data_IF_847031316372
#
_entry.id   IF_847031316372
#
_cell.length_a   1.000
_cell.length_b   1.000
_cell.length_c   1.000
_cell.angle_alpha   90.00
_cell.angle_beta   90.00
_cell.angle_gamma   90.00
#
_symmetry.space_group_name_H-M   'P 1'
#
loop_
_entity.id
_entity.type
_entity.pdbx_description
1 polymer ?
#
# COMPACT_ATOMS: atom_id res chain seq x y z
N UNK A 1 -41.15 12.84 12.51
CA UNK A 1 -43.20 13.24 12.17
C UNK A 1 -43.61 13.55 11.47
N UNK A 2 -43.05 14.07 10.14
CA UNK A 2 -43.93 14.52 9.19
C UNK A 2 -44.58 13.35 8.02
N UNK A 3 -44.32 12.51 8.27
CA UNK A 3 -44.12 11.08 7.56
C UNK A 3 -45.68 10.51 7.62
N UNK A 4 -46.27 10.86 8.50
CA UNK A 4 -47.65 10.31 9.01
C UNK A 4 -48.90 11.36 8.83
N UNK A 5 -48.58 13.14 8.55
CA UNK A 5 -49.59 13.79 8.58
C UNK A 5 -49.77 14.22 9.91
N UNK A 6 -49.79 13.50 11.03
CA UNK A 6 -50.35 13.81 12.26
C UNK A 6 -49.72 15.17 12.87
N UNK A 7 -50.51 16.13 12.82
CA UNK A 7 -49.73 17.19 13.64
C UNK A 7 -49.55 16.97 15.83
N UNK A 8 -49.16 17.55 15.81
CA UNK A 8 -48.88 17.42 17.88
C UNK A 8 -49.55 17.14 18.42
N UNK A 9 -50.57 17.88 18.04
CA UNK A 9 -52.16 18.46 18.85
C UNK A 9 -52.94 16.93 18.63
N UNK A 10 -52.83 16.48 17.59
CA UNK A 10 -53.68 15.17 17.58
C UNK A 10 -53.11 13.72 18.57
N UNK A 11 -51.76 14.05 18.79
CA UNK A 11 -51.12 12.86 19.21
C UNK A 11 -51.42 12.89 20.64
N UNK A 12 -51.67 14.30 21.46
CA UNK A 12 -51.87 14.88 22.83
C UNK A 12 -53.49 14.24 23.27
N UNK A 13 -54.25 14.50 22.48
CA UNK A 13 -56.03 13.68 22.10
C UNK A 13 -56.00 12.18 22.43
N UNK A 14 -55.12 11.31 21.87
CA UNK A 14 -55.05 10.38 22.14
C UNK A 14 -55.23 9.37 23.16
N UNK A 15 -55.46 8.46 23.69
CA UNK A 15 -55.52 7.53 25.23
C UNK A 15 -54.09 7.13 25.49
N UNK A 16 -53.57 6.99 26.48
CA UNK A 16 -52.01 6.80 26.45
C UNK A 16 -51.48 4.80 25.71
N UNK A 17 -52.69 4.10 25.57
CA UNK A 17 -52.32 2.50 24.74
C UNK A 17 -52.47 3.33 22.95
N UNK A 18 -53.24 3.85 22.71
CA UNK A 18 -53.03 4.28 21.11
C UNK A 18 -52.02 5.21 21.10
N UNK A 19 -51.23 5.82 21.87
CA UNK A 19 -50.29 6.80 21.69
C UNK A 19 -49.11 5.73 21.42
N UNK A 20 -48.74 4.71 22.23
CA UNK A 20 -48.15 3.73 22.23
C UNK A 20 -48.04 2.73 21.05
N UNK A 21 -49.39 2.42 20.60
CA UNK A 21 -49.03 1.65 19.68
C UNK A 21 -49.25 2.34 18.40
N UNK A 22 -49.26 3.75 18.13
CA UNK A 22 -48.78 4.71 17.19
C UNK A 22 -47.22 5.05 17.20
N UNK A 23 -46.62 5.24 18.29
CA UNK A 23 -44.91 5.25 18.15
C UNK A 23 -44.14 4.05 18.04
N UNK A 24 -45.07 2.92 18.24
CA UNK A 24 -44.51 1.35 18.35
C UNK A 24 -44.40 0.79 16.63
N UNK A 25 -45.78 1.60 15.84
CA UNK A 25 -45.90 1.50 14.70
C UNK A 25 -44.57 2.36 13.43
N UNK A 26 -44.78 3.45 14.20
CA UNK A 26 -43.84 4.94 13.49
C UNK A 26 -42.74 3.61 13.43
N UNK A 27 -42.04 3.19 14.74
CA UNK A 27 -40.68 2.55 14.84
C UNK A 27 -40.29 1.66 13.94
N UNK A 28 -41.42 0.61 13.57
CA UNK A 28 -41.40 -0.57 12.92
C UNK A 28 -41.17 0.01 11.60
N UNK A 29 -42.21 1.09 11.20
CA UNK A 29 -41.80 1.77 9.53
C UNK A 29 -40.79 2.18 9.75
N UNK A 30 -40.04 3.26 10.17
CA UNK A 30 -38.88 3.54 10.10
C UNK A 30 -37.79 2.40 10.16
N UNK A 31 -38.15 1.49 10.87
CA UNK A 31 -37.09 0.09 10.53
C UNK A 31 -37.10 -0.53 9.64
N UNK A 32 -38.02 -0.58 9.03
CA UNK A 32 -38.12 -1.44 7.56
C UNK A 32 -37.87 -0.66 6.42
N UNK A 33 -37.92 0.97 6.83
CA UNK A 33 -37.36 2.00 5.63
C UNK A 33 -35.89 1.54 5.53
N UNK A 34 -35.39 1.54 6.68
CA UNK A 34 -34.01 1.81 7.32
C UNK A 34 -33.44 0.40 6.34
N UNK A 35 -33.95 -1.24 6.77
CA UNK A 35 -33.82 -2.04 6.31
C UNK A 35 -33.59 -2.11 4.85
N UNK A 36 -34.94 -1.39 4.22
CA UNK A 36 -35.02 -1.52 2.79
C UNK A 36 -34.40 -0.72 2.06
N UNK A 37 -33.66 0.29 2.78
CA UNK A 37 -32.72 1.43 2.11
C UNK A 37 -31.02 0.85 2.29
N UNK A 38 -30.76 -0.25 3.31
CA UNK A 38 -29.81 -0.58 3.41
C UNK A 38 -29.68 -2.09 2.44
N UNK A 39 -30.84 -2.38 2.29
CA UNK A 39 -31.03 -3.89 1.06
C UNK A 39 -30.97 -3.07 -0.52
N UNK A 40 -31.36 -1.99 -0.60
CA UNK A 40 -31.63 -1.26 -1.73
C UNK A 40 -29.55 -0.89 -2.04
N UNK A 41 -28.99 -0.32 -1.17
CA UNK A 41 -27.86 -0.25 -1.11
C UNK A 41 -26.48 -1.35 -1.60
N UNK A 42 -27.24 -2.33 -0.99
CA UNK A 42 -26.71 -3.55 -0.95
C UNK A 42 -27.13 -4.15 -2.15
N UNK A 43 -28.12 -4.34 -2.77
CA UNK A 43 -28.66 -4.75 -4.33
C UNK A 43 -27.84 -3.55 -5.82
N UNK A 44 -28.02 -2.23 -5.10
CA UNK A 44 -27.22 -1.49 -6.28
C UNK A 44 -25.80 -1.81 -6.28
N UNK A 45 -24.94 -2.23 -4.97
CA UNK A 45 -23.74 -2.48 -5.33
C UNK A 45 -23.42 -3.60 -5.90
N UNK A 46 -24.72 -5.18 -5.51
CA UNK A 46 -24.65 -5.92 -6.46
C UNK A 46 -24.71 -5.81 -8.35
N UNK A 47 -25.52 -4.66 -8.52
CA UNK A 47 -25.48 -4.43 -10.23
C UNK A 47 -24.52 -4.15 -10.56
N UNK A 48 -23.32 -4.19 -10.06
CA UNK A 48 -21.75 -3.71 -10.79
C UNK A 48 -21.02 -5.05 -10.48
N UNK A 49 -21.39 -5.62 -9.82
CA UNK A 49 -20.61 -6.95 -9.96
C UNK A 49 -19.86 -6.95 -9.02
N UNK A 50 -19.90 -6.24 -7.66
CA UNK A 50 -18.89 -6.27 -6.92
C UNK A 50 -19.54 -6.61 -5.77
N UNK A 51 -18.63 -7.73 -4.60
CA UNK A 51 -19.18 -8.18 -3.59
C UNK A 51 -19.21 -7.31 -2.28
N UNK A 52 -20.58 -7.59 -1.73
CA UNK A 52 -20.96 -6.50 -0.86
C UNK A 52 -19.81 -6.20 0.32
N UNK A 53 -20.15 -4.79 0.40
CA UNK A 53 -18.91 -4.36 2.10
C UNK A 53 -19.37 -4.45 3.08
N UNK A 54 -19.23 -5.45 4.11
CA UNK A 54 -20.11 -6.06 5.55
C UNK A 54 -18.84 -4.98 6.12
N UNK A 55 -19.61 -4.12 7.10
CA UNK A 55 -18.87 -3.01 8.07
C UNK A 55 -18.93 -3.98 9.50
N UNK A 56 -17.79 -3.70 10.47
CA UNK A 56 -18.15 -3.37 11.97
C UNK A 56 -17.94 -2.47 12.64
N UNK A 57 -18.96 -2.17 13.69
CA UNK A 57 -18.76 -0.85 14.45
C UNK A 57 -17.10 -0.75 15.03
N UNK A 58 -16.88 -1.66 14.69
CA UNK A 58 -15.15 -2.05 15.83
C UNK A 58 -14.27 -1.99 14.51
N UNK A 59 -12.86 -1.44 14.29
CA UNK A 59 -12.12 -1.81 13.69
C UNK A 59 -11.50 -3.11 13.60
N UNK A 60 -11.34 -3.91 12.06
CA UNK A 60 -11.08 -5.40 12.57
C UNK A 60 -9.96 -5.02 11.88
N UNK A 61 -8.72 -3.71 11.82
CA UNK A 61 -7.76 -4.47 11.38
C UNK A 61 -6.81 -4.65 12.82
N UNK A 62 -6.94 -6.11 12.59
CA UNK A 62 -5.77 -7.42 13.87
C UNK A 62 -4.51 -7.81 12.42
N UNK A 63 -4.31 -7.48 11.45
CA UNK A 63 -3.81 -8.35 10.63
C UNK A 63 -1.59 -7.90 10.87
N UNK A 64 -1.55 -8.57 11.93
CA UNK A 64 0.13 -7.95 11.64
C UNK A 64 0.79 -9.49 11.36
N UNK A 65 1.58 -9.19 10.35
CA UNK A 65 2.68 -10.66 9.93
C UNK A 65 2.86 -11.40 11.56
N UNK A 66 3.05 -12.72 11.27
CA UNK A 66 3.62 -13.64 12.26
C UNK A 66 5.04 -13.11 12.27
N UNK A 67 5.90 -12.58 11.78
CA UNK A 67 7.27 -12.38 11.73
C UNK A 67 7.17 -10.85 12.45
N UNK A 68 6.36 -9.98 12.25
CA UNK A 68 6.25 -8.23 12.87
C UNK A 68 5.97 -9.18 14.83
N UNK A 69 5.58 -10.03 14.92
CA UNK A 69 4.73 -10.39 16.56
C UNK A 69 6.05 -10.83 17.37
N UNK A 70 6.72 -11.50 16.57
CA UNK A 70 8.19 -11.90 16.97
C UNK A 70 9.56 -12.21 16.44
N UNK A 71 9.91 -10.50 16.04
CA UNK A 71 10.91 -10.32 14.73
C UNK A 71 12.42 -10.76 15.57
N UNK A 72 13.36 -11.27 14.68
CA UNK A 72 14.99 -11.88 14.93
C UNK A 72 15.60 -10.56 15.14
N UNK A 73 15.34 -9.68 16.46
CA UNK A 73 15.82 -8.04 16.27
C UNK A 73 17.47 -8.13 16.13
N UNK A 74 18.35 -9.68 16.73
CA UNK A 74 19.38 -9.50 16.47
C UNK A 74 19.93 -9.56 15.08
N UNK A 75 19.30 -10.42 14.41
CA UNK A 75 19.17 -10.44 12.81
C UNK A 75 18.73 -8.58 12.37
N UNK A 76 17.96 -8.42 12.36
CA UNK A 76 17.55 -7.06 11.70
C UNK A 76 17.97 -5.90 12.05
N UNK A 77 19.36 -5.97 13.38
CA UNK A 77 20.17 -5.18 13.27
C UNK A 77 21.22 -4.87 13.18
N UNK A 78 21.57 -6.41 12.71
CA UNK A 78 22.99 -6.89 11.77
C UNK A 78 22.69 -6.31 10.60
N UNK A 79 21.29 -6.79 10.02
CA UNK A 79 21.51 -5.82 8.54
C UNK A 79 20.92 -4.50 8.14
N UNK A 80 20.36 -4.35 9.40
CA UNK A 80 20.43 -2.26 9.64
C UNK A 80 21.51 -2.15 9.63
N UNK A 81 22.72 -2.45 10.03
CA UNK A 81 24.25 -2.01 10.59
C UNK A 81 24.89 -2.46 8.89
N UNK A 82 24.65 -3.43 8.18
CA UNK A 82 25.30 -3.55 6.83
C UNK A 82 25.00 -2.43 6.28
N UNK A 83 23.07 -2.09 6.05
CA UNK A 83 22.95 -1.08 4.66
C UNK A 83 23.37 0.14 5.45
N UNK A 84 23.37 0.75 6.31
CA UNK A 84 23.94 1.80 7.22
C UNK A 84 25.71 1.95 6.33
N UNK A 85 26.17 0.87 6.92
CA UNK A 85 27.94 1.35 6.14
C UNK A 85 27.91 1.05 4.72
N UNK A 86 26.77 0.44 4.04
CA UNK A 86 26.13 0.92 2.32
C UNK A 86 26.25 2.15 1.66
N UNK A 87 25.17 2.98 2.70
CA UNK A 87 25.03 4.27 3.05
C UNK A 87 26.59 5.16 2.70
N UNK A 88 26.78 4.82 3.88
CA UNK A 88 28.56 5.74 4.12
C UNK A 88 29.24 5.59 3.02
N UNK A 89 29.56 4.59 2.53
CA UNK A 89 30.91 4.42 1.25
C UNK A 89 29.81 5.39 -0.33
N UNK A 90 28.73 5.60 -0.12
CA UNK A 90 28.23 6.98 -1.10
C UNK A 90 27.84 8.42 -0.34
N UNK A 91 28.79 8.15 0.54
CA UNK A 91 28.52 9.87 1.40
C UNK A 91 29.04 10.83 0.29
N UNK A 92 28.50 11.81 -0.08
CA UNK A 92 28.73 12.66 -1.07
C UNK A 92 28.61 12.51 -2.28
N UNK A 93 27.93 11.31 -2.65
CA UNK A 93 27.38 11.29 -4.05
C UNK A 93 25.98 11.88 -4.21
N UNK A 94 25.38 11.91 -3.81
CA UNK A 94 23.49 12.78 -3.35
C UNK A 94 23.31 13.61 -2.65
N UNK A 95 22.71 14.45 -2.86
CA UNK A 95 21.72 15.40 -2.39
C UNK A 95 20.83 15.31 -1.69
N UNK A 96 20.73 15.07 -0.48
CA UNK A 96 19.57 15.17 0.71
C UNK A 96 18.13 15.78 0.24
N UNK A 97 18.10 17.03 -0.30
CA UNK A 97 17.60 18.13 -0.04
C UNK A 97 16.88 18.18 -1.84
N UNK A 98 17.53 17.68 -2.89
CA UNK A 98 16.89 17.34 -3.88
C UNK A 98 16.33 15.67 -3.99
N UNK A 99 14.93 16.16 -4.73
CA UNK A 99 14.47 14.71 -5.13
C UNK A 99 15.08 14.35 -6.65
N UNK A 100 15.34 13.02 -6.89
CA UNK A 100 16.35 12.44 -8.03
C UNK A 100 15.18 12.16 -9.26
N UNK A 101 15.81 13.12 -10.17
CA UNK A 101 14.83 12.96 -11.04
C UNK A 101 14.95 11.49 -12.73
N UNK A 102 14.68 10.38 -11.33
CA UNK A 102 14.84 9.51 -12.50
C UNK A 102 13.09 8.03 -12.21
N UNK A 103 12.82 7.67 -12.89
CA UNK A 103 11.83 6.32 -13.15
C UNK A 103 12.11 5.39 -13.07
N UNK A 104 12.24 4.39 -12.03
CA UNK A 104 12.33 3.01 -12.28
C UNK A 104 11.08 2.03 -12.43
N UNK A 105 10.93 1.49 -13.85
CA UNK A 105 9.99 0.06 -14.18
C UNK A 105 10.63 -0.98 -14.08
N UNK A 106 9.90 -2.16 -13.83
CA UNK A 106 11.13 -3.96 -14.41
C UNK A 106 9.80 -4.42 -14.67
N UNK A 107 10.77 -4.96 -15.72
CA UNK A 107 10.20 -5.74 -16.50
C UNK A 107 10.57 -7.14 -17.17
N UNK A 108 10.49 -8.06 -17.34
CA UNK A 108 11.44 -8.76 -18.17
C UNK A 108 11.29 -8.52 -19.45
N UNK A 109 10.24 -8.42 -20.12
CA UNK A 109 9.92 -7.74 -21.46
C UNK A 109 8.52 -6.88 -21.34
N UNK A 110 8.15 -5.85 -21.81
CA UNK A 110 7.09 -5.03 -21.84
C UNK A 110 6.38 -5.66 -23.01
N UNK A 111 5.37 -6.00 -22.59
CA UNK A 111 3.97 -6.67 -23.60
C UNK A 111 3.24 -5.33 -24.06
N UNK A 112 2.56 -5.47 -24.96
CA UNK A 112 1.63 -4.42 -26.16
C UNK A 112 0.75 -3.82 -25.34
N UNK A 113 0.24 -4.37 -24.41
CA UNK A 113 -0.94 -3.83 -23.35
C UNK A 113 -0.55 -2.75 -22.21
N UNK A 114 0.66 -3.06 -21.91
CA UNK A 114 1.48 -1.78 -20.86
C UNK A 114 2.15 -0.79 -21.94
N UNK A 115 2.35 -1.02 -22.99
CA UNK A 115 3.37 0.36 -23.42
C UNK A 115 2.79 1.26 -23.50
N UNK A 116 1.41 1.65 -23.31
CA UNK A 116 1.16 3.02 -23.20
C UNK A 116 1.07 3.67 -21.79
N UNK A 117 0.94 2.79 -20.85
CA UNK A 117 1.13 2.81 -19.42
C UNK A 117 3.02 2.91 -19.02
N UNK A 118 3.45 2.64 -19.67
CA UNK A 118 5.15 3.02 -19.55
C UNK A 118 5.77 3.54 -20.53
N UNK A 119 5.07 4.15 -21.83
CA UNK A 119 5.74 5.28 -22.06
C UNK A 119 4.52 6.81 -21.49
N UNK A 120 3.86 6.55 -21.05
CA UNK A 120 3.35 7.82 -20.19
C UNK A 120 4.18 8.69 -19.42
N UNK A 121 5.24 7.75 -18.76
CA UNK A 121 6.04 8.27 -17.91
C UNK A 121 7.26 9.08 -18.28
N UNK A 122 7.92 8.56 -19.33
CA UNK A 122 8.76 9.48 -20.48
C UNK A 122 8.29 10.45 -21.12
N UNK A 123 6.94 10.75 -21.42
CA UNK A 123 6.37 11.60 -22.73
C UNK A 123 5.78 13.00 -21.43
N UNK A 124 5.45 12.67 -20.22
CA UNK A 124 4.81 13.68 -19.14
C UNK A 124 6.11 14.21 -18.41
N UNK A 125 7.60 13.86 -18.46
CA UNK A 125 8.37 14.14 -17.95
C UNK A 125 9.89 13.48 -18.29
N UNK A 126 9.73 14.41 -19.33
CA UNK A 126 10.86 14.42 -20.39
C UNK A 126 12.15 14.78 -19.33
N UNK A 127 12.32 15.71 -18.43
CA UNK A 127 13.17 15.89 -17.68
C UNK A 127 13.68 14.84 -16.23
N UNK A 128 13.42 13.73 -16.19
CA UNK A 128 13.38 12.50 -15.49
C UNK A 128 14.28 11.40 -16.82
N UNK A 129 15.65 10.39 -15.85
CA UNK A 129 15.72 9.63 -16.35
C UNK A 129 14.73 8.42 -16.44
N UNK A 130 13.87 8.03 -17.30
CA UNK A 130 13.03 6.97 -17.81
C UNK A 130 13.65 5.42 -17.42
N UNK A 131 14.35 4.61 -16.34
CA UNK A 131 15.21 3.48 -16.80
C UNK A 131 14.33 2.38 -16.50
N UNK A 132 14.02 1.06 -17.77
CA UNK A 132 13.34 -0.25 -17.40
C UNK A 132 14.40 -1.20 -17.52
N UNK A 133 14.33 -1.76 -16.29
CA UNK A 133 14.95 -2.85 -16.02
C UNK A 133 14.62 -3.92 -16.59
N UNK A 134 15.39 -5.38 -16.98
CA UNK A 134 15.08 -6.35 -16.93
C UNK A 134 15.88 -7.20 -16.18
N UNK A 135 15.22 -8.75 -15.93
CA UNK A 135 16.21 -9.61 -15.32
C UNK A 135 17.04 -9.71 -14.97
N UNK A 136 18.31 -9.51 -16.10
CA UNK A 136 19.48 -9.72 -16.78
C UNK A 136 19.96 -8.50 -15.68
N UNK A 137 19.80 -7.32 -16.29
CA UNK A 137 20.47 -6.12 -15.45
C UNK A 137 20.09 -5.65 -13.88
N UNK A 138 18.71 -6.14 -13.44
CA UNK A 138 18.57 -6.19 -12.31
C UNK A 138 19.54 -6.95 -11.60
N UNK A 139 19.45 -8.33 -11.92
CA UNK A 139 20.66 -9.26 -11.30
C UNK A 139 21.79 -8.82 -11.46
N UNK A 140 22.66 -8.21 -12.46
CA UNK A 140 24.17 -7.65 -12.27
C UNK A 140 24.21 -6.21 -11.46
N UNK A 141 22.87 -5.72 -11.18
CA UNK A 141 22.73 -4.32 -10.38
C UNK A 141 22.61 -4.82 -8.99
N UNK A 142 22.02 -6.01 -8.43
CA UNK A 142 21.56 -5.97 -7.31
C UNK A 142 23.48 -6.46 -6.84
N UNK A 143 23.67 -7.60 -7.35
CA UNK A 143 25.22 -8.52 -7.36
C UNK A 143 26.42 -7.24 -7.45
N UNK A 144 26.32 -6.12 -8.05
CA UNK A 144 27.28 -5.41 -8.11
C UNK A 144 27.07 -4.15 -7.03
N UNK A 145 26.05 -3.88 -6.60
CA UNK A 145 25.80 -2.58 -5.99
C UNK A 145 25.58 -2.87 -4.81
N UNK A 146 25.26 -4.24 -4.38
CA UNK A 146 24.80 -4.62 -2.97
C UNK A 146 25.79 -5.99 -2.41
N UNK A 147 27.37 -5.59 -3.20
CA UNK A 147 28.11 -6.94 -2.53
C UNK A 147 28.49 -6.47 -1.40
N UNK A 148 28.37 -5.67 -0.67
CA UNK A 148 29.08 -5.53 0.66
C UNK A 148 27.53 -5.92 1.75
N UNK A 149 26.61 -6.69 1.04
CA UNK A 149 25.10 -6.94 1.95
C UNK A 149 25.15 -8.24 1.41
N UNK A 150 25.84 -9.16 1.48
CA UNK A 150 25.96 -10.67 0.71
C UNK A 150 24.39 -11.06 1.14
N UNK A 151 23.60 -11.02 2.33
CA UNK A 151 22.26 -11.66 2.81
C UNK A 151 21.10 -11.24 1.46
N UNK A 152 21.16 -9.83 1.36
CA UNK A 152 20.32 -9.26 0.50
C UNK A 152 20.96 -9.55 -1.17
N UNK A 153 22.09 -9.88 -1.62
CA UNK A 153 22.12 -10.59 -2.33
C UNK A 153 22.10 -12.07 -3.12
N UNK A 154 22.22 -13.28 -1.98
CA UNK A 154 21.74 -14.12 -1.68
C UNK A 154 20.39 -14.23 -1.64
N UNK A 155 19.80 -13.56 -0.82
CA UNK A 155 18.42 -14.04 -1.32
C UNK A 155 17.69 -13.74 -2.58
N UNK A 156 18.20 -12.25 -2.88
CA UNK A 156 17.15 -12.05 -4.23
C UNK A 156 17.96 -12.84 -5.19
N UNK A 157 18.47 -13.67 -5.49
CA UNK A 157 18.92 -14.82 -6.18
C UNK A 157 18.45 -15.93 -5.41
N UNK A 158 18.15 -15.78 -5.05
CA UNK A 158 17.11 -17.80 -3.81
C UNK A 158 15.82 -17.57 -4.21
N UNK A 159 15.40 -16.35 -5.04
CA UNK A 159 13.81 -15.96 -4.77
C UNK A 159 13.45 -16.96 -5.99
N UNK A 160 12.45 -17.94 -5.73
CA UNK A 160 12.03 -19.10 -7.22
C UNK A 160 11.03 -17.88 -7.75
N UNK A 161 10.46 -17.10 -7.53
CA UNK A 161 8.77 -16.49 -7.73
C UNK A 161 9.41 -15.40 -8.33
N UNK A 162 9.31 -14.84 -9.50
CA UNK A 162 10.07 -13.38 -9.96
C UNK A 162 9.34 -12.14 -9.62
N UNK A 163 7.74 -12.32 -8.87
CA UNK A 163 7.26 -11.23 -8.14
C UNK A 163 7.98 -10.73 -6.54
N UNK A 164 8.34 -11.68 -5.96
CA UNK A 164 9.52 -11.55 -5.18
C UNK A 164 10.86 -10.96 -5.11
N UNK A 165 11.63 -11.32 -6.49
CA UNK A 165 12.64 -10.76 -6.92
C UNK A 165 11.74 -8.85 -7.42
N UNK A 166 10.72 -8.62 -7.80
CA UNK A 166 10.39 -7.35 -8.35
C UNK A 166 10.37 -6.76 -7.09
N UNK A 167 9.44 -7.14 -6.18
CA UNK A 167 9.52 -6.88 -4.94
C UNK A 167 10.70 -6.15 -4.26
N UNK A 168 11.59 -7.02 -4.43
CA UNK A 168 12.86 -6.47 -3.67
C UNK A 168 13.51 -5.52 -4.04
N UNK A 169 13.46 -5.66 -5.39
CA UNK A 169 14.07 -4.74 -6.37
C UNK A 169 13.95 -3.27 -6.15
N UNK A 170 12.45 -2.92 -6.53
CA UNK A 170 12.40 -1.55 -6.24
C UNK A 170 12.85 -0.99 -4.80
N UNK A 171 12.46 -1.75 -3.74
CA UNK A 171 13.71 -1.05 -2.86
C UNK A 171 14.88 -0.69 -3.01
N UNK A 172 15.04 -1.96 -3.88
CA UNK A 172 17.10 -1.66 -3.93
C UNK A 172 17.31 -0.66 -4.53
N UNK A 173 16.31 0.08 -5.79
CA UNK A 173 16.56 0.94 -6.43
C UNK A 173 16.34 2.72 -5.95
N UNK A 174 15.28 2.10 -5.08
CA UNK A 174 14.85 3.21 -4.75
C UNK A 174 15.89 3.76 -3.34
N UNK A 175 16.46 2.49 -2.57
CA UNK A 175 17.30 2.52 -1.55
C UNK A 175 19.13 3.16 -2.15
N UNK A 176 18.87 3.14 -3.20
CA UNK A 176 20.44 3.84 -3.20
C UNK A 176 20.30 5.05 -4.19
N UNK A 177 19.17 4.98 -5.47
CA UNK A 177 19.12 5.74 -6.15
C UNK A 177 17.65 6.80 -5.86
N UNK A 178 17.03 6.87 -5.05
CA UNK A 178 15.93 7.41 -5.13
C UNK A 178 15.09 7.67 -6.39
N UNK A 179 14.79 8.62 -6.29
CA UNK A 179 13.39 8.51 -7.38
C UNK A 179 12.00 8.01 -7.41
N UNK A 180 11.41 7.92 -8.81
CA UNK A 180 10.03 6.95 -8.36
C UNK A 180 10.18 5.60 -8.92
N UNK A 181 9.96 5.00 -8.15
CA UNK A 181 9.16 3.65 -8.99
C UNK A 181 8.32 3.59 -9.16
N UNK A 182 7.60 3.38 -10.50
CA UNK A 182 6.34 2.33 -11.23
C UNK A 182 5.85 0.86 -10.99
N UNK A 183 5.31 0.59 -11.47
CA UNK A 183 5.02 -0.76 -11.41
C UNK A 183 4.72 -0.84 -13.21
N UNK A 184 4.80 -1.90 -13.97
CA UNK A 184 4.71 -1.50 -15.58
C UNK A 184 3.03 -1.01 -16.11
N UNK A 185 2.32 -1.65 -15.29
CA UNK A 185 0.87 -1.32 -15.47
C UNK A 185 0.35 -0.26 -14.80
N UNK A 186 1.10 0.94 -14.44
CA UNK A 186 0.57 1.87 -14.00
C UNK A 186 1.17 3.26 -15.14
N UNK A 187 -0.07 3.85 -15.03
CA UNK A 187 0.02 4.74 -15.95
C UNK A 187 0.39 6.20 -15.43
N UNK A 188 0.98 6.91 -15.65
CA UNK A 188 1.51 8.37 -15.17
C UNK A 188 -0.01 9.40 -15.83
N UNK A 189 -0.30 9.95 -14.95
CA UNK A 189 -1.20 10.87 -15.53
C UNK A 189 -1.29 12.54 -15.60
N UNK A 190 -0.39 13.00 -14.86
CA UNK A 190 0.13 14.33 -15.15
C UNK A 190 1.73 14.23 -14.62
N UNK A 191 2.46 15.58 -15.25
CA UNK A 191 3.85 15.66 -14.50
C UNK A 191 4.31 15.41 -13.43
N UNK A 192 5.51 14.91 -12.72
CA UNK A 192 4.90 14.66 -11.17
C UNK A 192 5.24 15.81 -10.37
N UNK A 193 6.07 17.29 -11.23
CA UNK A 193 6.11 18.09 -11.05
C UNK A 193 4.82 18.57 -10.50
N UNK A 194 3.98 18.29 -10.70
CA UNK A 194 2.41 18.73 -10.50
C UNK A 194 1.66 17.87 -9.56
N UNK A 195 2.17 16.77 -9.02
CA UNK A 195 1.88 16.07 -8.07
C UNK A 195 1.35 17.17 -7.09
N UNK A 196 1.98 17.44 -6.34
CA UNK A 196 2.02 18.43 -5.38
C UNK A 196 2.63 19.79 -5.24
N UNK A 197 1.64 20.52 -4.36
CA UNK A 197 2.40 22.05 -3.99
C UNK A 197 3.68 21.67 -4.16
N UNK A 198 4.17 23.12 -4.41
CA UNK A 198 5.84 23.38 -3.95
C UNK A 198 6.25 23.27 -3.02
N UNK A 199 5.39 23.80 -1.90
CA UNK A 199 5.52 23.78 -0.03
C UNK A 199 5.78 22.40 0.15
N UNK A 200 5.14 21.38 -0.22
CA UNK A 200 5.02 19.75 0.17
C UNK A 200 6.18 19.61 -0.24
N UNK A 201 6.81 19.68 -1.66
CA UNK A 201 7.82 19.20 -2.46
C UNK A 201 9.14 19.78 -1.68
N UNK A 202 9.20 20.95 -0.46
CA UNK A 202 10.23 21.58 -0.37
C UNK A 202 9.91 20.97 1.19
N UNK A 203 9.35 19.98 1.46
CA UNK A 203 9.13 19.44 3.13
C UNK A 203 10.45 18.77 3.29
N UNK A 204 10.62 18.24 4.54
CA UNK A 204 11.65 17.38 4.44
C UNK A 204 11.23 16.00 4.66
N UNK A 205 10.30 15.55 3.65
CA UNK A 205 10.02 14.53 3.73
C UNK A 205 11.06 13.61 2.49
N UNK A 206 11.60 12.39 2.87
CA UNK A 206 12.53 11.21 2.63
C UNK A 206 11.47 10.45 1.61
N UNK A 207 10.53 10.78 1.46
CA UNK A 207 9.18 8.74 0.90
C UNK A 207 8.09 9.67 0.78
N UNK A 208 7.11 9.54 -0.53
CA UNK A 208 5.81 9.66 -0.80
C UNK A 208 5.39 8.31 -1.22
N UNK A 209 4.40 8.30 -0.28
CA UNK A 209 3.21 7.33 -0.64
C UNK A 209 2.06 7.44 -0.51
N UNK A 210 1.16 6.68 -1.71
CA UNK A 210 -0.31 6.78 -1.27
C UNK A 210 -1.15 5.41 -0.10
N UNK A 211 -2.28 5.92 0.35
CA UNK A 211 -2.92 5.16 0.72
C UNK A 211 -3.58 4.17 -0.16
N UNK A 212 -3.69 2.93 -0.42
CA UNK A 212 -4.30 2.26 -1.39
C UNK A 212 -5.68 1.44 -1.10
N UNK A 213 -5.42 1.00 0.22
CA UNK A 213 -6.62 0.41 0.80
C UNK A 213 -7.02 0.90 2.66
N UNK A 214 -7.99 1.62 2.42
CA UNK A 214 -8.74 2.43 3.34
C UNK A 214 -10.47 1.72 4.38
N UNK A 215 -10.05 0.02 4.50
CA UNK A 215 -11.37 -0.47 4.84
C UNK A 215 -11.19 -0.81 6.18
N UNK A 216 -10.34 0.01 6.96
CA UNK A 216 -10.07 -0.76 8.55
C UNK A 216 -11.54 -1.46 9.69
N UNK A 217 -12.45 -1.24 9.06
CA UNK A 217 -13.75 -1.71 9.59
C UNK A 217 -14.34 -2.71 8.64
N UNK A 218 -13.57 -3.12 7.57
CA UNK A 218 -14.11 -4.17 7.00
C UNK A 218 -14.13 -5.62 7.42
N UNK A 219 -15.17 -6.17 7.82
CA UNK A 219 -15.64 -7.42 7.94
C UNK A 219 -14.43 -8.53 7.44
N UNK A 220 -14.02 -9.70 8.44
CA UNK A 220 -13.22 -10.65 7.65
C UNK A 220 -13.82 -11.45 6.26
N UNK A 221 -15.24 -11.51 6.31
CA UNK A 221 -16.00 -11.82 4.93
C UNK A 221 -15.71 -10.79 4.02
N UNK A 222 -16.09 -9.66 4.23
CA UNK A 222 -15.79 -8.52 3.07
C UNK A 222 -14.35 -8.32 2.33
N UNK A 223 -13.09 -8.37 3.37
CA UNK A 223 -11.59 -8.88 2.83
C UNK A 223 -11.21 -10.19 2.01
N UNK A 224 -11.92 -11.29 2.42
CA UNK A 224 -11.65 -12.24 1.80
C UNK A 224 -12.38 -12.20 0.33
N UNK A 225 -13.53 -11.67 -0.08
CA UNK A 225 -14.41 -11.11 -1.46
C UNK A 225 -13.96 -10.43 -2.14
N UNK A 226 -13.41 -9.39 -1.78
CA UNK A 226 -12.05 -8.61 -2.33
C UNK A 226 -10.37 -8.88 -2.49
N UNK A 227 -10.49 -9.68 -1.70
CA UNK A 227 -9.32 -10.42 -2.01
C UNK A 227 -7.89 -9.54 -1.50
N UNK A 228 -8.38 -8.80 0.01
CA UNK A 228 -7.47 -8.19 0.53
C UNK A 228 -6.55 -9.01 1.94
N UNK A 229 -5.56 -8.94 1.91
CA UNK A 229 -5.07 -9.64 2.68
C UNK A 229 -4.97 -8.71 3.95
N UNK A 230 -5.08 -7.46 4.05
CA UNK A 230 -5.36 -6.19 5.10
C UNK A 230 -6.36 -5.44 4.43
N UNK A 231 -7.40 -4.88 5.89
CA UNK A 231 -8.32 -3.83 5.01
C UNK A 231 -7.50 -2.34 5.26
N UNK A 232 -5.99 -2.04 5.55
CA UNK A 232 -5.68 -1.17 5.43
C UNK A 232 -4.24 -1.23 4.68
N UNK A 233 -3.68 -0.60 3.94
CA UNK A 233 -2.29 -0.52 3.33
C UNK A 233 -2.13 0.78 2.40
N UNK A 234 -0.55 0.67 2.30
CA UNK A 234 -0.26 2.27 1.26
C UNK A 234 0.35 1.46 0.43
N UNK A 235 -0.07 1.74 -0.96
CA UNK A 235 0.60 1.68 -2.67
C UNK A 235 1.92 1.10 -2.58
N UNK A 236 2.22 -0.14 -3.18
CA UNK A 236 3.61 -0.40 -2.88
C UNK A 236 4.21 -0.23 -4.74
N UNK A 237 2.76 -0.33 -5.79
CA UNK A 237 3.30 0.22 -6.99
C UNK A 237 3.48 1.49 -7.85
N UNK A 238 3.78 2.16 -6.51
CA UNK A 238 4.32 3.37 -6.91
C UNK A 238 4.67 4.22 -5.50
N UNK A 239 6.12 4.70 -6.05
CA UNK A 239 6.75 5.33 -3.98
C UNK A 239 7.82 6.16 -4.94
N UNK A 240 7.60 7.12 -4.20
CA UNK A 240 8.90 8.65 -4.49
C UNK A 240 9.58 8.57 -2.86
N UNK A 241 10.94 8.05 -3.49
CA UNK A 241 12.04 8.38 -2.10
C UNK A 241 12.86 9.20 -2.51
N UNK A 242 13.57 9.73 -1.47
CA UNK A 242 15.03 10.30 -1.54
C UNK A 242 15.79 8.84 -1.50
N UNK A 243 17.38 9.07 -1.89
CA UNK A 243 18.54 7.89 -1.68
C UNK A 243 18.69 7.61 -0.09
N UNK A 244 18.38 6.08 -0.12
CA UNK A 244 18.85 6.10 1.54
C UNK A 244 17.85 6.06 2.65
N UNK A 245 16.70 6.14 2.11
CA UNK A 245 15.25 6.89 3.16
C UNK A 245 15.01 5.59 3.57
N UNK A 246 14.95 6.01 5.03
CA UNK A 246 14.87 5.21 6.56
C UNK A 246 13.29 3.68 6.12
N UNK A 247 12.63 4.32 5.83
CA UNK A 247 11.35 3.33 5.64
C UNK A 247 11.87 2.28 4.35
N UNK A 248 12.58 2.89 3.20
CA UNK A 248 13.34 1.96 2.26
C UNK A 248 13.92 0.80 3.06
N UNK A 249 15.02 0.96 3.74
CA UNK A 249 16.12 0.42 4.46
C UNK A 249 15.34 -0.45 5.12
N UNK A 250 14.20 -0.24 6.35
CA UNK A 250 13.39 -1.12 7.10
C UNK A 250 12.68 -2.55 6.16
N UNK A 251 12.09 -1.63 5.22
CA UNK A 251 11.57 -2.46 3.89
C UNK A 251 12.65 -3.61 3.74
N UNK A 252 13.91 -3.49 3.25
CA UNK A 252 14.67 -4.53 2.52
C UNK A 252 15.16 -5.14 3.95
N UNK A 253 15.61 -4.84 4.83
CA UNK A 253 15.66 -5.58 6.36
C UNK A 253 14.93 -6.29 6.49
N UNK A 254 13.41 -6.30 6.93
CA UNK A 254 12.41 -6.93 6.76
C UNK A 254 12.43 -7.92 5.84
N UNK A 255 12.08 -7.46 4.23
CA UNK A 255 11.88 -8.47 3.53
C UNK A 255 13.14 -10.20 3.70
N UNK A 256 14.01 -9.38 3.83
CA UNK A 256 15.11 -10.30 4.64
C UNK A 256 15.41 -11.49 5.77
N UNK A 257 15.00 -10.84 6.71
CA UNK A 257 14.86 -11.56 7.99
C UNK A 257 13.34 -12.16 7.97
N UNK A 258 12.37 -11.46 7.38
CA UNK A 258 10.96 -12.49 7.56
C UNK A 258 11.17 -13.91 6.21
N UNK A 259 12.10 -13.71 4.93
CA UNK A 259 12.26 -14.89 4.21
C UNK A 259 12.90 -16.13 4.83
N UNK A 260 14.26 -15.67 5.94
CA UNK A 260 14.74 -16.19 6.77
C UNK A 260 13.70 -17.28 7.65
N UNK A 261 13.09 -16.21 8.53
CA UNK A 261 11.96 -16.49 9.59
C UNK A 261 11.46 -17.50 8.88
N UNK A 262 10.61 -17.18 7.85
CA UNK A 262 10.04 -18.57 7.32
C UNK A 262 10.27 -19.71 6.90
N UNK A 263 11.77 -19.49 6.20
CA UNK A 263 12.40 -20.27 5.84
C UNK A 263 12.81 -21.75 7.22
N UNK A 264 13.43 -21.24 8.54
CA UNK A 264 13.30 -21.87 9.99
C UNK A 264 11.62 -22.74 10.07
N UNK A 265 10.68 -21.56 9.95
CA UNK A 265 9.38 -22.15 10.35
C UNK A 265 9.15 -23.52 9.35
N UNK A 266 9.33 -23.32 8.25
CA UNK A 266 9.48 -24.68 7.31
C UNK A 266 10.46 -25.54 7.84
N UNK A 267 11.45 -25.43 8.73
CA UNK A 267 12.53 -26.60 8.96
C UNK A 267 13.73 -26.43 7.42
N UNK A 268 13.66 -25.18 7.64
CA UNK A 268 14.70 -24.78 5.89
C UNK A 268 15.80 -24.22 6.74
N UNK A 269 17.19 -24.50 6.17
CA UNK A 269 18.46 -23.79 7.19
C UNK A 269 18.75 -22.29 6.36
N UNK A 270 18.28 -22.00 5.08
CA UNK A 270 18.07 -20.64 4.34
C UNK A 270 16.79 -20.41 3.48
N UNK A 271 16.55 -19.54 3.17
CA UNK A 271 15.23 -18.95 2.12
C UNK A 271 16.07 -19.71 0.82
N UNK A 272 16.71 -20.30 0.57
CA UNK A 272 17.06 -20.72 -0.91
C UNK A 272 16.54 -22.26 -1.21
N UNK A 273 16.11 -22.66 0.08
CA UNK A 273 15.85 -23.94 -0.06
C UNK A 273 14.40 -24.10 0.20
N UNK A 274 13.49 -22.92 -0.17
CA UNK A 274 11.79 -22.74 0.12
C UNK A 274 11.85 -22.83 -1.72
N UNK A 275 11.21 -23.58 -2.15
CA UNK A 275 10.50 -24.27 -3.15
C UNK A 275 9.34 -23.02 -3.66
N UNK A 276 8.22 -22.92 -2.69
CA UNK A 276 6.97 -22.22 -2.74
C UNK A 276 6.82 -20.93 -1.75
N UNK A 277 6.14 -20.14 -2.19
CA UNK A 277 5.45 -19.16 -1.29
C UNK A 277 4.37 -19.01 -1.99
N UNK A 278 3.55 -18.35 -0.63
CA UNK A 278 1.63 -18.71 -0.98
C UNK A 278 1.42 -17.19 -0.83
N UNK A 279 0.48 -16.84 -1.59
CA UNK A 279 -0.03 -15.66 -1.93
C UNK A 279 0.44 -14.72 -0.63
N UNK A 280 -0.48 -15.03 0.74
CA UNK A 280 0.03 -14.33 1.74
C UNK A 280 1.55 -14.10 2.00
N UNK A 281 2.19 -15.23 1.87
CA UNK A 281 3.65 -15.12 2.25
C UNK A 281 4.48 -13.94 1.14
N UNK A 282 4.05 -14.24 -0.45
CA UNK A 282 4.32 -12.76 -1.06
C UNK A 282 3.73 -11.64 -0.39
N UNK A 283 2.73 -11.55 -0.08
CA UNK A 283 2.29 -10.16 0.43
C UNK A 283 3.03 -9.51 1.86
N UNK A 284 3.25 -10.59 2.69
CA UNK A 284 3.93 -10.10 3.92
C UNK A 284 5.47 -10.23 3.53
N UNK A 285 6.16 -10.80 2.92
CA UNK A 285 7.52 -10.97 3.12
C UNK A 285 8.04 -9.65 2.42
N UNK A 286 7.49 -9.12 0.83
CA UNK A 286 8.39 -8.35 0.04
C UNK A 286 6.83 -7.70 -0.47
N UNK A 287 5.98 -7.76 -0.58
CA UNK A 287 4.54 -7.33 -0.91
C UNK A 287 4.06 -5.48 0.02
N UNK A 288 3.11 -5.32 0.04
CA UNK A 288 2.50 -4.30 0.29
C UNK A 288 2.21 -4.31 1.97
N UNK A 289 2.50 -5.56 2.48
CA UNK A 289 1.99 -5.90 3.94
C UNK A 289 3.54 -5.39 4.59
N UNK A 290 4.29 -5.87 4.18
CA UNK A 290 6.02 -5.48 4.54
C UNK A 290 6.01 -4.01 4.71
N UNK A 291 5.66 -3.26 3.29
CA UNK A 291 6.05 -2.19 2.98
C UNK A 291 4.95 -1.34 3.75
N UNK A 292 3.82 -1.45 4.41
CA UNK A 292 2.79 -0.73 5.40
C UNK A 292 3.20 -0.97 6.57
N UNK A 293 4.06 -2.21 7.09
CA UNK A 293 4.59 -2.31 8.54
C UNK A 293 5.80 -1.27 8.48
N UNK A 294 7.02 -1.28 7.89
CA UNK A 294 8.52 -0.75 7.27
C UNK A 294 7.72 0.78 7.53
N UNK A 295 6.73 0.76 6.65
CA UNK A 295 6.67 3.12 6.96
C UNK A 295 5.88 2.78 8.15
N UNK A 296 4.91 2.80 8.89
CA UNK A 296 4.31 2.94 10.44
C UNK A 296 5.80 2.68 11.46
N UNK A 297 6.14 1.40 11.36
CA UNK A 297 7.80 1.03 11.76
C UNK A 297 8.83 2.80 12.03
N UNK A 298 9.01 3.05 10.80
CA UNK A 298 9.49 4.33 10.96
C UNK A 298 8.95 5.32 11.29
N UNK A 299 8.12 5.48 11.79
CA UNK A 299 7.61 6.93 12.05
C UNK A 299 7.21 6.43 13.58
N UNK A 300 7.54 5.69 13.80
CA UNK A 300 7.30 5.24 15.54
C UNK A 300 8.88 4.80 15.98
N UNK A 301 9.65 5.43 15.36
CA UNK A 301 11.01 5.22 15.61
C UNK A 301 11.36 5.72 17.59
N UNK A 302 10.69 7.05 17.43
CA UNK A 302 10.34 8.16 19.07
C UNK A 302 9.22 8.07 19.39
N UNK A 303 8.89 7.66 18.79
CA UNK A 303 6.93 7.74 18.86
C UNK A 303 6.42 6.05 18.82
N UNK A 304 5.51 5.89 19.69
CA UNK A 304 4.68 4.39 19.61
C UNK A 304 3.12 3.95 19.53
N UNK A 305 2.97 5.67 19.08
CA UNK A 305 1.11 5.50 18.98
C UNK A 305 0.57 5.77 17.24
N UNK A 306 1.80 5.52 16.44
CA UNK A 306 1.31 5.89 14.59
C UNK A 306 1.42 4.59 14.83
N UNK A 307 0.03 4.74 13.76
CA UNK A 307 -0.83 3.50 13.72
C UNK A 307 -1.30 3.58 12.16
N UNK A 308 -2.58 2.63 11.70
CA UNK A 308 -3.66 2.80 10.63
C UNK A 308 -4.24 4.20 10.73
N UNK A 309 -4.90 4.62 12.17
CA UNK A 309 -5.77 5.48 12.56
C UNK A 309 -5.34 6.60 12.11
N UNK A 310 -3.76 7.19 11.87
CA UNK A 310 -3.71 8.42 11.42
C UNK A 310 -3.82 9.00 9.58
N UNK A 311 -4.36 7.65 9.21
CA UNK A 311 -3.79 7.90 7.68
C UNK A 311 -5.81 7.31 7.30
N UNK A 312 -6.57 6.58 8.61
CA UNK A 312 -7.59 6.59 7.83
C UNK A 312 -8.44 7.90 7.36
N UNK A 313 -9.17 7.66 6.67
CA UNK A 313 -10.22 8.72 6.07
C UNK A 313 -9.28 10.57 5.40
N UNK A 314 -7.95 9.70 5.19
CA UNK A 314 -7.30 10.80 4.39
C UNK A 314 -7.32 11.95 3.07
N UNK A 315 -7.65 13.19 4.02
CA UNK A 315 -8.05 13.74 2.63
C UNK A 315 -7.21 15.26 2.17
N UNK A 316 -6.57 14.91 2.88
CA UNK A 316 -4.78 15.90 2.39
C UNK A 316 -3.84 15.36 2.78
N UNK A 317 -2.64 15.97 1.95
CA UNK A 317 -1.23 15.09 2.78
C UNK A 317 -0.92 15.44 4.08
N UNK A 318 -0.38 14.21 4.69
CA UNK A 318 -0.08 14.10 5.88
C UNK A 318 1.39 13.67 6.04
N UNK A 319 2.21 14.72 6.19
CA UNK A 319 3.75 14.36 6.77
C UNK A 319 3.77 14.06 8.22
N UNK A 320 4.70 12.88 8.25
CA UNK A 320 5.09 12.08 9.51
C UNK A 320 6.81 12.11 10.17
N UNK A 321 7.08 12.55 11.06
CA UNK A 321 8.78 12.11 10.62
C UNK A 321 9.20 10.72 11.10
N UNK A 322 10.32 10.47 10.76
CA UNK A 322 10.87 9.15 10.73
C UNK A 322 12.18 9.59 11.77
N UNK A 323 13.20 8.90 11.67
CA UNK A 323 14.92 9.00 11.84
C UNK A 323 15.29 9.62 11.04
N UNK A 324 15.33 10.67 10.80
CA UNK A 324 16.28 11.75 9.94
C UNK A 324 15.28 12.63 8.54
N UNK A 325 14.61 12.63 8.76
CA UNK A 325 13.04 12.84 7.53
C UNK A 325 12.06 12.81 8.22
N UNK A 326 11.13 12.38 6.93
CA UNK A 326 9.97 12.40 7.00
C UNK A 326 9.44 11.78 6.13
N UNK A 327 7.66 10.53 6.48
CA UNK A 327 6.83 10.06 5.47
C UNK A 327 5.68 10.95 5.13
N UNK A 328 5.67 11.23 3.86
CA UNK A 328 4.45 12.01 3.46
C UNK A 328 2.99 11.07 2.69
N UNK A 329 2.39 10.48 3.22
CA UNK A 329 1.25 10.02 3.50
C UNK A 329 -0.40 10.90 2.17
N UNK A 330 -0.10 10.07 1.22
CA UNK A 330 -1.25 10.99 0.37
C UNK A 330 -2.81 9.99 0.49
N UNK A 331 -3.61 10.65 0.45
CA UNK A 331 -5.24 10.47 -0.07
C UNK A 331 -5.20 9.35 -0.90
N UNK A 332 -5.94 8.37 -0.93
CA UNK A 332 -6.18 7.25 -1.70
C UNK A 332 -6.26 7.58 -3.03
N UNK A 333 -7.05 8.95 -3.63
CA UNK A 333 -7.31 9.67 -4.94
C UNK A 333 -6.11 9.69 -5.70
N UNK A 334 -4.83 9.81 -4.91
CA UNK A 334 -3.58 10.54 -5.48
C UNK A 334 -2.92 9.12 -6.77
N UNK A 335 -3.03 8.19 -5.99
CA UNK A 335 -2.37 6.50 -6.51
C UNK A 335 -3.68 5.48 -6.72
N UNK A 336 -4.41 5.96 -5.86
CA UNK A 336 -5.46 4.40 -5.84
C UNK A 336 -6.84 4.83 -6.34
N UNK A 337 -6.80 6.10 -7.25
CA UNK A 337 -8.21 6.48 -7.98
C UNK A 337 -8.57 5.34 -8.41
N UNK A 338 -10.13 5.33 -8.64
CA UNK A 338 -10.56 4.35 -9.89
C UNK A 338 -11.24 2.64 -9.32
N UNK A 339 -10.41 2.70 -8.00
CA UNK A 339 -10.72 1.55 -7.17
C UNK A 339 -12.57 1.63 -6.31
N UNK A 340 -13.51 0.21 -6.43
CA UNK A 340 -14.66 0.97 -6.46
C UNK A 340 -14.72 0.80 -4.33
N UNK A 341 -13.99 1.10 -3.70
CA UNK A 341 -13.76 0.91 -2.71
C UNK A 341 -13.20 2.08 -1.79
N UNK A 342 -12.82 2.81 -0.43
CA UNK A 342 -12.13 3.68 0.14
C UNK A 342 -12.61 5.09 0.01
N UNK A 343 -13.26 5.12 -0.89
CA UNK A 343 -13.77 6.68 -1.47
C UNK A 343 -12.68 6.90 -2.67
N UNK A 344 -12.12 6.49 -3.02
CA UNK A 344 -10.86 6.23 -4.10
C UNK A 344 -11.66 7.44 -4.96
N UNK A 345 -12.48 7.55 -5.77
CA UNK A 345 -13.16 8.30 -6.67
C UNK A 345 -12.95 8.07 -8.04
N UNK A 346 -13.03 8.30 -8.58
CA UNK A 346 -12.94 8.19 -10.28
C UNK A 346 -11.68 7.78 -10.93
N UNK A 347 -10.82 7.20 -12.34
CA UNK A 347 -10.15 7.49 -12.79
C UNK A 347 -9.69 9.05 -13.09
N UNK A 348 -10.69 9.54 -13.10
CA UNK A 348 -10.50 11.50 -13.73
C UNK A 348 -10.47 11.76 -12.30
N UNK A 349 -10.65 11.60 -11.59
CA UNK A 349 -10.47 12.64 -10.37
C UNK A 349 -9.08 13.70 -10.14
N UNK A 350 -9.68 14.85 -10.35
CA UNK A 350 -8.66 16.00 -9.86
C UNK A 350 -7.11 15.83 -8.97
N UNK A 351 -7.09 15.11 -8.12
CA UNK A 351 -5.78 14.47 -7.78
C UNK A 351 -5.37 13.49 -8.22
N UNK A 352 -5.86 12.44 -9.27
CA UNK A 352 -5.35 11.61 -9.45
C UNK A 352 -3.62 11.70 -10.50
N UNK A 353 -2.82 11.14 -9.81
CA UNK A 353 -1.33 11.80 -9.89
C UNK A 353 -0.77 10.40 -11.12
N UNK A 354 -1.58 9.07 -10.55
CA UNK A 354 -1.04 7.54 -11.55
C UNK A 354 -2.73 6.81 -11.50
N UNK A 355 -2.46 5.79 -12.46
CA UNK A 355 -3.65 5.09 -12.48
C UNK A 355 -3.02 3.69 -12.40
N UNK A 356 -3.54 2.96 -11.57
CA UNK A 356 -3.20 1.61 -11.52
C UNK A 356 -4.41 0.32 -12.03
N UNK A 357 -3.67 -0.22 -13.18
CA UNK A 357 -4.73 -1.12 -14.22
C UNK A 357 -4.88 -2.58 -12.65
N UNK A 358 -4.12 -2.94 -12.36
CA UNK A 358 -3.88 -4.26 -11.13
C UNK A 358 -4.17 -5.36 -12.15
N UNK A 359 -3.29 -5.71 -12.71
CA UNK A 359 -3.87 -6.40 -13.78
C UNK A 359 -3.31 -8.28 -12.93
N UNK A 360 -3.21 -8.32 -11.53
CA UNK A 360 -3.09 -9.11 -11.08
C UNK A 360 -2.14 -10.57 -11.83
N UNK A 361 -1.33 -10.21 -12.77
CA UNK A 361 -0.94 -10.80 -13.90
C UNK A 361 0.17 -12.02 -13.07
N UNK A 362 0.75 -11.67 -11.66
CA UNK A 362 1.63 -12.80 -10.87
C UNK A 362 0.76 -13.61 -10.44
N UNK A 363 -1.19 -13.27 -9.86
CA UNK A 363 -1.32 -14.35 -9.82
C UNK A 363 -1.88 -15.33 -10.23
N UNK A 364 -2.24 -14.88 -11.98
CA UNK A 364 -2.30 -16.00 -13.11
C UNK A 364 -1.33 -17.20 -13.28
N UNK A 365 0.10 -16.91 -12.94
CA UNK A 365 1.31 -17.61 -13.11
C UNK A 365 1.48 -18.35 -11.79
N UNK A 366 0.71 -18.79 -10.41
CA UNK A 366 0.91 -19.22 -9.36
C UNK A 366 0.61 -20.10 -9.54
N UNK A 367 -0.69 -20.48 -10.31
CA UNK A 367 -1.51 -21.85 -10.44
C UNK A 367 -0.57 -23.22 -11.74
N UNK A 368 0.34 -22.58 -12.16
CA UNK A 368 1.20 -23.77 -13.18
C UNK A 368 2.48 -23.96 -12.53
N UNK A 369 3.00 -23.86 -10.86
CA UNK A 369 3.95 -24.69 -10.51
C UNK A 369 3.83 -25.63 -9.21
#
# INVERSE_FOLDING_TARGET
MVVLGLSQRHLTQLSGKNRQQILLVAFLVLTALWLSLVRYRQIRLHENGDPPLKLSPIPTFRHVSVYRRAPDVIFENFLDSVLVNLKLSYAGSYDRDIWPKKVFQTAKKVDKKYMEAVSSWSRLNPEHEHVLINDVTAKEFVEKAFLSAPQVVHLYNSFPNPVLKADLLRYLLLYLYGGVYADIDVYCRKPIAEWLPEKLWKSNADIIVGVEIDEPYAMEESQKLWGWHRPFGFAQYTIVSKPFARPVRTAIVRVVAHAHHLAKLKNKANPALLSRYSAEDIYEISGPGVWTDALIDSMNYKRKDISWAQFYGLTEPKVLPTEGGAVMALPIQYFGNGQKHSNAGNYSHKQACVTHFSTKSWKRNSWFL
#
